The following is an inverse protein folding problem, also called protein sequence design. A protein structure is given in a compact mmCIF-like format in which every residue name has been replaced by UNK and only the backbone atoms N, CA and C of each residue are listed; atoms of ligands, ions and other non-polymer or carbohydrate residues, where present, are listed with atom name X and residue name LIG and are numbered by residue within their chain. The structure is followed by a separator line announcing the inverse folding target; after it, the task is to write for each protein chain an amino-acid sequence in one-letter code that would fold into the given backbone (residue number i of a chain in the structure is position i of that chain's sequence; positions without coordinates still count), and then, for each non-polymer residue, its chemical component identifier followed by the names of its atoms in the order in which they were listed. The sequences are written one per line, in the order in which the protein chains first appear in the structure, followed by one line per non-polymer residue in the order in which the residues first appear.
data_IF_444284737840
#
_entry.id   IF_444284737840
#
_cell.length_a   1.000
_cell.length_b   1.000
_cell.length_c   1.000
_cell.angle_alpha   90.00
_cell.angle_beta   90.00
_cell.angle_gamma   90.00
#
_symmetry.space_group_name_H-M   'P 1'
#
loop_
_entity.id
_entity.type
_entity.pdbx_description
1 polymer ?
#
# COMPACT_ATOMS: atom_id res chain seq x y z
N UNK A 1 -17.35 -12.46 -7.22
CA UNK A 1 -16.65 -11.64 -6.70
C UNK A 1 -17.07 -11.26 -5.05
N UNK A 2 -16.93 -10.77 -4.51
CA UNK A 2 -17.17 -9.87 -2.82
C UNK A 2 -16.88 -8.39 -2.79
N UNK A 3 -17.03 -7.72 -2.48
CA UNK A 3 -16.69 -6.26 -2.39
C UNK A 3 -16.67 -6.31 -0.45
N UNK A 4 -15.49 -6.50 -0.26
CA UNK A 4 -15.37 -6.41 1.19
C UNK A 4 -16.06 -5.43 1.92
N UNK A 5 -15.60 -3.88 1.89
CA UNK A 5 -16.25 -3.19 2.75
C UNK A 5 -17.91 -2.80 2.84
N UNK A 6 -18.35 -3.83 1.98
CA UNK A 6 -19.84 -4.02 2.40
C UNK A 6 -20.53 -5.15 2.90
N UNK A 7 -19.35 -6.16 3.23
CA UNK A 7 -19.51 -7.32 4.04
C UNK A 7 -20.13 -7.32 5.36
N UNK A 8 -19.16 -6.05 5.98
CA UNK A 8 -19.11 -6.19 7.59
C UNK A 8 -20.05 -4.71 8.27
N UNK A 9 -20.67 -4.34 8.54
CA UNK A 9 -21.49 -3.14 9.59
C UNK A 9 -20.54 -2.46 10.12
N UNK A 10 -20.56 -1.16 9.50
CA UNK A 10 -19.82 -0.13 10.03
C UNK A 10 -20.44 1.00 10.47
N UNK A 11 -19.86 2.16 11.69
CA UNK A 11 -20.70 2.86 11.34
C UNK A 11 -20.39 3.98 10.87
N UNK A 12 -21.68 4.54 10.64
CA UNK A 12 -21.24 5.64 9.42
C UNK A 12 -20.33 6.70 9.27
N UNK A 13 -19.53 6.79 10.57
CA UNK A 13 -18.30 8.15 10.67
C UNK A 13 -17.24 6.91 10.11
N UNK A 14 -17.28 5.64 9.49
CA UNK A 14 -16.55 4.83 9.23
C UNK A 14 -16.60 4.28 7.82
N UNK A 15 -17.62 5.22 7.26
CA UNK A 15 -18.18 4.40 5.85
C UNK A 15 -17.29 5.12 4.59
N UNK A 16 -16.68 6.07 4.65
CA UNK A 16 -16.13 7.02 3.47
C UNK A 16 -14.74 6.99 3.78
N UNK A 17 -14.08 7.19 2.45
CA UNK A 17 -12.96 6.80 2.05
C UNK A 17 -12.61 8.03 1.46
N UNK A 18 -12.90 9.16 1.51
CA UNK A 18 -12.76 10.37 0.42
C UNK A 18 -13.71 11.36 1.11
N UNK A 19 -13.00 12.57 1.42
CA UNK A 19 -13.58 13.67 2.01
C UNK A 19 -13.09 15.19 0.71
N UNK A 20 -14.36 15.60 0.37
CA UNK A 20 -13.77 16.76 -0.61
C UNK A 20 -13.18 18.08 0.23
N UNK A 21 -11.89 19.13 -0.06
CA UNK A 21 -11.39 20.26 0.38
C UNK A 21 -12.46 20.83 1.18
N UNK A 22 -12.25 21.14 2.53
CA UNK A 22 -12.95 22.03 3.39
C UNK A 22 -14.18 21.36 3.81
N UNK A 23 -13.76 19.86 4.51
CA UNK A 23 -14.80 18.88 4.73
C UNK A 23 -16.58 19.13 4.21
N UNK A 24 -16.64 19.42 3.18
CA UNK A 24 -17.83 19.61 2.58
C UNK A 24 -18.74 18.55 2.72
N UNK A 25 -18.12 17.57 1.65
CA UNK A 25 -18.86 16.40 1.21
C UNK A 25 -17.79 14.95 1.36
N UNK A 26 -18.17 13.73 1.71
CA UNK A 26 -17.25 12.40 2.23
C UNK A 26 -18.07 11.63 1.50
N UNK A 27 -17.20 10.54 0.33
CA UNK A 27 -17.58 9.78 -0.48
C UNK A 27 -17.22 8.51 0.37
N UNK A 28 -17.84 7.25 -0.47
CA UNK A 28 -16.86 6.01 -0.35
C UNK A 28 -16.96 5.96 -1.85
N UNK A 29 -15.20 5.39 -2.03
CA UNK A 29 -15.23 5.05 -3.79
C UNK A 29 -14.10 4.56 -3.62
N UNK A 30 -13.21 4.29 -2.32
CA UNK A 30 -12.52 2.92 -1.89
C UNK A 30 -12.96 1.80 -1.52
N UNK A 31 -12.15 0.82 -2.28
CA UNK A 31 -13.02 -1.03 -2.28
C UNK A 31 -12.03 -2.11 -2.25
N UNK A 32 -11.63 -2.61 -1.04
CA UNK A 32 -11.38 -3.71 -1.33
C UNK A 32 -12.19 -4.83 -1.94
N UNK A 33 -11.96 -5.31 -2.95
CA UNK A 33 -12.43 -6.51 -3.85
C UNK A 33 -11.72 -7.86 -3.32
N UNK A 34 -12.42 -8.86 -3.45
CA UNK A 34 -11.95 -10.69 -3.26
C UNK A 34 -12.74 -11.41 -3.75
N UNK A 35 -11.94 -12.66 -3.93
CA UNK A 35 -12.63 -13.81 -4.97
C UNK A 35 -13.46 -14.30 -3.99
N UNK A 36 -14.99 -14.53 -4.50
CA UNK A 36 -15.92 -14.80 -3.64
C UNK A 36 -15.59 -16.32 -2.73
N UNK A 37 -14.44 -17.26 -3.31
CA UNK A 37 -13.56 -18.04 -2.74
C UNK A 37 -13.52 -18.26 -1.72
N UNK A 38 -12.57 -17.04 -0.94
CA UNK A 38 -12.03 -16.16 0.15
C UNK A 38 -13.20 -15.73 0.83
N UNK A 39 -13.82 -15.08 0.70
CA UNK A 39 -14.57 -14.57 1.32
C UNK A 39 -15.31 -14.55 2.52
N UNK A 40 -15.06 -16.18 3.00
CA UNK A 40 -14.85 -16.31 4.58
C UNK A 40 -13.66 -16.29 5.47
N UNK A 41 -12.67 -16.42 4.57
CA UNK A 41 -11.43 -15.50 5.45
C UNK A 41 -11.63 -14.41 5.78
N UNK A 42 -12.13 -13.09 5.41
CA UNK A 42 -12.61 -11.94 5.96
C UNK A 42 -13.03 -11.80 7.29
N UNK A 43 -11.87 -11.31 8.12
CA UNK A 43 -12.67 -10.96 9.77
C UNK A 43 -13.19 -9.52 10.05
N UNK A 44 -12.75 -8.62 9.46
CA UNK A 44 -13.29 -7.62 9.10
C UNK A 44 -13.02 -6.75 8.14
N UNK A 45 -13.61 -5.04 8.06
CA UNK A 45 -13.19 -4.07 6.83
C UNK A 45 -13.65 -3.06 7.16
N UNK A 46 -13.20 -1.79 7.35
CA UNK A 46 -12.81 -0.73 8.04
C UNK A 46 -12.20 0.30 7.66
N UNK A 47 -12.80 1.39 7.31
CA UNK A 47 -12.17 2.47 7.12
C UNK A 47 -10.95 3.20 8.31
N UNK A 48 -10.18 4.05 8.20
CA UNK A 48 -9.29 4.33 9.36
C UNK A 48 -9.24 5.80 9.34
N UNK A 49 -10.32 6.90 9.48
CA UNK A 49 -10.25 8.57 9.36
C UNK A 49 -9.27 9.40 10.12
N UNK A 50 -8.50 8.53 11.04
CA UNK A 50 -7.65 8.90 12.23
C UNK A 50 -5.86 8.98 11.47
N UNK A 51 -5.92 8.33 10.53
CA UNK A 51 -4.91 8.31 9.97
C UNK A 51 -4.33 9.19 9.71
N UNK A 52 -3.15 9.68 9.68
CA UNK A 52 -2.54 11.19 9.51
C UNK A 52 -1.58 10.45 8.09
N UNK A 53 -2.34 10.79 7.15
CA UNK A 53 -1.51 10.38 5.66
C UNK A 53 -1.16 11.23 4.71
N UNK A 54 -1.63 12.64 5.07
CA UNK A 54 -1.47 14.16 4.09
C UNK A 54 -2.05 13.88 2.86
N UNK A 55 -3.51 13.09 2.78
CA UNK A 55 -4.29 12.76 1.95
C UNK A 55 -5.99 13.14 2.33
N UNK A 56 -6.86 13.77 1.28
CA UNK A 56 -8.24 13.77 1.16
C UNK A 56 -8.63 12.15 1.51
N UNK A 57 -7.99 11.55 0.73
CA UNK A 57 -8.20 9.97 1.00
C UNK A 57 -8.11 9.45 2.58
N UNK A 58 -9.02 8.24 2.74
CA UNK A 58 -8.85 7.42 4.51
C UNK A 58 -8.54 6.03 4.18
N UNK A 59 -7.54 5.56 4.45
CA UNK A 59 -7.18 4.08 3.97
C UNK A 59 -8.41 3.22 4.43
N UNK A 60 -8.83 2.34 3.38
CA UNK A 60 -9.44 1.26 3.80
C UNK A 60 -8.27 -0.34 4.14
N UNK A 61 -8.76 -0.84 5.39
CA UNK A 61 -7.63 -1.51 6.11
C UNK A 61 -9.17 -3.26 5.85
N UNK A 62 -8.40 -4.09 5.86
CA UNK A 62 -9.43 -5.37 5.77
C UNK A 62 -8.24 -6.27 6.65
N UNK A 63 -9.07 -7.35 7.91
CA UNK A 63 -8.39 -8.04 8.57
C UNK A 63 -8.76 -9.70 8.16
N UNK A 64 -8.00 -10.18 7.58
CA UNK A 64 -8.18 -11.59 7.23
C UNK A 64 -7.48 -12.76 7.36
N UNK A 65 -8.08 -14.04 7.87
CA UNK A 65 -7.15 -15.18 7.96
C UNK A 65 -6.62 -16.07 6.81
N UNK A 66 -5.67 -15.87 6.67
CA UNK A 66 -5.18 -16.91 5.44
C UNK A 66 -3.83 -17.97 5.89
N UNK A 67 -3.94 -18.56 4.96
CA UNK A 67 -2.97 -20.22 5.21
C UNK A 67 -2.33 -19.80 4.37
N UNK A 68 -0.95 -19.41 4.48
CA UNK A 68 -0.27 -19.02 2.97
C UNK A 68 0.94 -20.27 3.17
N UNK A 69 1.16 -21.20 2.04
CA UNK A 69 2.16 -21.68 1.48
C UNK A 69 3.61 -21.14 1.24
N UNK A 70 4.77 -21.41 2.24
CA UNK A 70 5.92 -21.14 1.92
C UNK A 70 6.02 -21.02 -0.03
N UNK A 71 6.66 -20.12 -0.27
CA UNK A 71 7.31 -20.48 -2.03
C UNK A 71 8.40 -20.78 -1.64
N UNK A 72 8.78 -22.10 -2.87
CA UNK A 72 9.81 -22.85 -2.39
C UNK A 72 10.61 -21.46 -3.94
N UNK A 73 11.03 -20.25 -3.02
CA UNK A 73 12.16 -19.21 -4.03
C UNK A 73 13.16 -20.25 -4.23
N UNK A 74 13.53 -20.42 -5.61
CA UNK A 74 15.35 -20.07 -5.89
C UNK A 74 15.60 -18.77 -5.29
N UNK A 75 16.63 -18.59 -4.43
CA UNK A 75 17.32 -17.54 -4.03
C UNK A 75 17.70 -16.89 -4.92
N UNK A 76 17.02 -15.65 -5.64
CA UNK A 76 17.74 -14.44 -6.22
C UNK A 76 18.58 -13.89 -5.28
N UNK A 77 20.01 -14.21 -5.69
CA UNK A 77 20.57 -13.19 -5.14
C UNK A 77 20.51 -11.32 -5.07
N UNK A 78 20.03 -10.88 -3.82
CA UNK A 78 20.01 -9.95 -3.92
C UNK A 78 20.83 -9.01 -3.63
N UNK A 79 21.32 -8.31 -4.66
CA UNK A 79 22.70 -7.29 -4.73
C UNK A 79 22.60 -6.35 -3.53
N UNK A 80 23.20 -6.36 -2.58
CA UNK A 80 23.41 -5.42 -1.70
C UNK A 80 23.93 -4.33 -2.04
N UNK A 81 23.54 -3.30 -2.26
CA UNK A 81 24.18 -1.93 -2.67
C UNK A 81 24.57 -1.57 -1.39
N UNK A 82 25.77 -1.53 -1.32
CA UNK A 82 26.47 -0.87 0.12
C UNK A 82 26.40 0.73 -0.24
N UNK A 83 25.74 1.45 0.62
CA UNK A 83 25.40 2.78 0.32
C UNK A 83 26.90 3.87 1.11
N UNK A 84 27.52 2.89 1.45
CA UNK A 84 29.02 3.75 2.27
C UNK A 84 29.73 3.81 1.13
N UNK A 85 30.00 3.15 -0.32
CA UNK A 85 30.94 3.12 -1.55
C UNK A 85 30.08 4.40 -1.91
N UNK A 86 28.70 5.32 -1.74
CA UNK A 86 28.56 6.04 -2.35
C UNK A 86 28.90 7.50 -1.21
N UNK A 87 29.68 7.16 -0.05
CA UNK A 87 30.10 8.01 0.66
C UNK A 87 31.56 8.24 0.78
N UNK A 88 32.07 7.26 -0.48
CA UNK A 88 33.90 7.99 -0.81
C UNK A 88 33.14 8.45 -1.86
N UNK A 89 34.52 9.35 -2.21
CA UNK A 89 34.64 10.57 -3.32
C UNK A 89 34.86 9.74 -4.36
N UNK A 90 35.86 8.98 -4.55
CA UNK A 90 36.04 8.15 -5.55
C UNK A 90 34.71 7.26 -6.21
N UNK A 91 33.54 6.97 -4.95
CA UNK A 91 32.40 6.18 -5.62
C UNK A 91 31.67 7.46 -6.14
N UNK A 92 30.94 8.67 -5.37
CA UNK A 92 29.96 9.57 -5.75
C UNK A 92 30.77 9.98 -7.28
N UNK A 93 31.88 10.06 -7.69
CA UNK A 93 32.57 10.71 -8.64
C UNK A 93 32.01 9.81 -9.60
N UNK A 94 32.37 8.29 -9.85
CA UNK A 94 31.98 6.96 -10.55
C UNK A 94 30.70 7.10 -11.19
N UNK A 95 29.62 7.58 -10.41
CA UNK A 95 28.55 7.63 -10.64
C UNK A 95 27.40 8.78 -10.86
N UNK A 96 28.48 10.01 -11.22
CA UNK A 96 28.05 11.01 -11.45
C UNK A 96 28.49 11.30 -13.09
N UNK A 97 29.71 10.52 -13.47
CA UNK A 97 29.56 9.88 -14.63
C UNK A 97 29.33 9.01 -15.53
N UNK A 98 28.28 8.59 -14.80
CA UNK A 98 27.33 7.66 -15.22
C UNK A 98 26.18 8.77 -15.96
N UNK A 99 25.65 9.07 -15.13
CA UNK A 99 24.28 10.14 -15.07
C UNK A 99 24.30 11.19 -16.30
N UNK A 100 25.37 11.86 -16.42
CA UNK A 100 25.91 12.56 -17.34
C UNK A 100 25.81 12.11 -18.91
N UNK A 101 26.30 10.99 -18.78
CA UNK A 101 26.13 9.82 -20.21
C UNK A 101 24.93 9.36 -20.21
N UNK A 102 24.39 9.38 -19.49
CA UNK A 102 22.42 8.72 -20.26
C UNK A 102 21.51 9.96 -20.43
N UNK A 103 22.30 11.06 -20.33
CA UNK A 103 21.11 12.12 -20.67
C UNK A 103 21.71 12.81 -22.07
N UNK A 104 22.03 11.89 -22.99
CA UNK A 104 21.98 12.18 -24.55
C UNK A 104 21.12 11.19 -25.40
#
# INVERSE_FOLDING_TARGET
MAIVNTLFKQPARRLYTWKSPGDVRRNQIDYILMSSRFKNSAINCRTYPGADIGSDHNPVTMQMTVKLKIPHSKQTKTVKYCAKLLRLQEGAEKYAVLLSKEQI
#
